data_IF_813873794256
#
_entry.id   IF_813873794256
#
_cell.length_a   1.000
_cell.length_b   1.000
_cell.length_c   1.000
_cell.angle_alpha   90.00
_cell.angle_beta   90.00
_cell.angle_gamma   90.00
#
_symmetry.space_group_name_H-M   'P 1'
#
loop_
_entity.id
_entity.type
_entity.pdbx_description
1 polymer ?
#
# COMPACT_ATOMS: atom_id res chain seq x y z
N UNK A 1 -18.97 -8.94 -57.15
CA UNK A 1 -18.69 -8.85 -56.32
C UNK A 1 -18.43 -7.14 -55.71
N UNK A 2 -18.80 -7.45 -54.22
CA UNK A 2 -18.94 -6.10 -53.84
C UNK A 2 -17.87 -5.04 -53.66
N UNK A 3 -17.89 -3.81 -54.48
CA UNK A 3 -16.51 -3.01 -55.07
C UNK A 3 -15.91 -2.34 -53.58
N UNK A 4 -15.42 -3.10 -53.03
CA UNK A 4 -14.39 -2.34 -51.89
C UNK A 4 -13.60 -1.56 -51.62
N UNK A 5 -13.65 -0.63 -53.10
CA UNK A 5 -12.54 0.64 -52.78
C UNK A 5 -13.45 1.97 -52.51
N UNK A 6 -14.32 1.64 -52.05
CA UNK A 6 -15.63 2.34 -51.24
C UNK A 6 -15.69 2.27 -49.27
N UNK A 7 -15.10 1.00 -49.29
CA UNK A 7 -15.08 1.13 -47.78
C UNK A 7 -14.33 2.45 -47.07
N UNK A 8 -15.14 2.81 -45.83
CA UNK A 8 -14.23 4.29 -45.14
C UNK A 8 -14.04 3.78 -44.23
N UNK A 9 -12.76 3.69 -43.49
CA UNK A 9 -12.87 3.18 -42.19
C UNK A 9 -13.49 4.27 -41.07
N UNK A 10 -14.16 3.35 -40.30
CA UNK A 10 -14.58 3.72 -39.02
C UNK A 10 -13.71 3.73 -37.98
N UNK A 11 -13.21 4.88 -37.40
CA UNK A 11 -12.15 5.16 -35.98
C UNK A 11 -13.34 5.30 -34.88
N UNK A 12 -13.01 4.53 -34.32
CA UNK A 12 -13.92 4.00 -32.94
C UNK A 12 -12.50 4.66 -31.57
N UNK A 13 -12.87 6.19 -31.32
CA UNK A 13 -12.62 6.62 -29.77
C UNK A 13 -12.86 5.77 -28.99
N UNK A 14 -12.37 5.72 -28.22
CA UNK A 14 -12.58 4.92 -26.48
C UNK A 14 -12.64 5.91 -25.91
N UNK A 15 -13.23 6.94 -26.01
CA UNK A 15 -12.99 8.10 -24.97
C UNK A 15 -14.00 8.78 -24.24
N UNK A 16 -15.85 7.78 -24.76
CA UNK A 16 -16.79 7.76 -23.70
C UNK A 16 -16.86 7.26 -22.39
N UNK A 17 -16.21 6.68 -21.99
CA UNK A 17 -15.97 6.31 -20.63
C UNK A 17 -16.86 5.28 -19.69
N UNK A 18 -17.33 4.58 -18.85
CA UNK A 18 -17.63 3.52 -17.82
C UNK A 18 -19.08 4.76 -17.87
N UNK A 19 -20.31 3.98 -18.80
CA UNK A 19 -21.11 4.55 -18.80
C UNK A 19 -22.26 2.95 -18.15
N UNK A 20 -22.77 3.24 -16.48
CA UNK A 20 -23.26 2.32 -16.12
C UNK A 20 -25.19 2.86 -15.67
N UNK A 21 -25.37 4.34 -15.91
CA UNK A 21 -26.51 4.89 -15.91
C UNK A 21 -27.40 4.76 -16.80
N UNK A 22 -27.00 4.43 -18.07
CA UNK A 22 -27.81 4.51 -19.56
C UNK A 22 -28.40 3.38 -20.03
N UNK A 23 -29.43 3.15 -20.54
CA UNK A 23 -29.70 1.62 -21.70
C UNK A 23 -28.24 1.73 -22.47
N UNK A 24 -28.11 0.37 -22.76
CA UNK A 24 -27.57 -0.27 -23.85
C UNK A 24 -27.52 0.56 -25.69
N UNK A 25 -28.90 0.31 -25.45
CA UNK A 25 -29.54 1.09 -26.72
C UNK A 25 -29.31 2.36 -26.89
N UNK A 26 -29.03 3.67 -25.82
CA UNK A 26 -28.65 4.99 -26.18
C UNK A 26 -27.19 5.24 -25.35
N UNK A 27 -26.14 4.11 -26.00
CA UNK A 27 -25.06 3.96 -25.35
C UNK A 27 -24.30 5.11 -26.87
N UNK A 28 -23.16 5.81 -26.39
CA UNK A 28 -22.48 6.40 -27.69
C UNK A 28 -21.56 5.39 -28.34
N UNK A 29 -20.81 5.46 -29.31
CA UNK A 29 -19.61 4.94 -29.75
C UNK A 29 -18.59 5.39 -28.73
N UNK A 30 -17.47 4.31 -28.52
CA UNK A 30 -16.96 4.60 -26.85
C UNK A 30 -17.06 4.89 -25.92
N UNK A 31 -18.17 4.73 -25.50
CA UNK A 31 -18.65 4.36 -24.01
C UNK A 31 -18.65 2.34 -23.63
N UNK A 32 -18.53 2.73 -22.17
CA UNK A 32 -18.25 1.00 -22.23
C UNK A 32 -19.08 0.26 -20.99
N UNK A 33 -19.58 -0.12 -20.93
CA UNK A 33 -20.37 -0.81 -19.86
C UNK A 33 -19.89 -1.86 -18.92
N UNK A 34 -18.63 -2.33 -19.35
CA UNK A 34 -18.04 -2.76 -18.71
C UNK A 34 -16.38 -2.23 -18.69
N UNK A 35 -15.52 -2.16 -18.15
CA UNK A 35 -13.99 -2.49 -18.32
C UNK A 35 -13.26 -2.83 -17.16
N UNK A 36 -12.59 -3.88 -17.15
CA UNK A 36 -11.80 -4.78 -16.55
C UNK A 36 -10.41 -4.45 -16.80
N UNK A 37 -9.53 -4.42 -16.12
CA UNK A 37 -7.62 -4.21 -16.40
C UNK A 37 -7.28 -2.98 -17.12
N UNK A 38 -8.85 -2.26 -17.19
CA UNK A 38 -8.71 -0.47 -17.51
C UNK A 38 -8.34 0.73 -17.11
N UNK A 39 -7.52 1.78 -17.38
CA UNK A 39 -7.29 3.08 -17.07
C UNK A 39 -7.81 3.95 -17.76
N UNK A 40 -8.44 5.51 -17.91
CA UNK A 40 -8.26 6.31 -18.19
C UNK A 40 -6.68 6.83 -18.94
N UNK A 41 -6.66 6.95 -19.93
CA UNK A 41 -5.44 7.55 -20.73
C UNK A 41 -5.56 8.93 -20.35
N UNK A 42 -4.43 9.65 -20.17
CA UNK A 42 -4.52 11.31 -20.23
C UNK A 42 -4.39 11.85 -21.90
N UNK A 43 -4.25 11.29 -22.65
CA UNK A 43 -4.32 11.46 -24.23
C UNK A 43 -5.47 10.92 -24.75
N UNK A 44 -6.68 10.79 -23.75
CA UNK A 44 -8.13 10.23 -24.33
C UNK A 44 -8.16 8.65 -24.26
N UNK A 45 -8.93 8.03 -24.30
CA UNK A 45 -9.60 6.63 -24.24
C UNK A 45 -9.41 5.71 -22.93
N UNK A 46 -8.53 4.75 -23.19
CA UNK A 46 -8.42 3.85 -22.19
C UNK A 46 -7.28 2.99 -22.79
N UNK A 47 -5.97 2.72 -21.75
CA UNK A 47 -5.00 2.23 -21.70
C UNK A 47 -5.14 1.23 -20.67
N UNK A 48 -4.72 -0.69 -20.92
CA UNK A 48 -4.44 -1.80 -20.07
C UNK A 48 -3.70 -1.24 -18.79
N UNK A 49 -4.40 -1.34 -17.53
CA UNK A 49 -3.71 -0.93 -16.77
C UNK A 49 -2.21 -2.49 -17.05
N UNK A 50 -0.85 -1.66 -16.27
CA UNK A 50 0.57 -2.37 -16.53
C UNK A 50 -0.06 -3.27 -15.28
N UNK A 51 0.68 -4.52 -15.25
CA UNK A 51 1.03 -5.77 -14.63
C UNK A 51 1.56 -5.30 -13.33
N UNK A 52 1.55 -5.69 -12.11
CA UNK A 52 2.25 -5.30 -10.83
C UNK A 52 2.97 -6.46 -10.55
N UNK A 53 4.19 -6.55 -10.02
CA UNK A 53 5.21 -7.71 -9.86
C UNK A 53 5.10 -7.24 -8.38
N UNK A 54 5.46 -8.24 -7.53
CA UNK A 54 5.15 -8.41 -5.73
C UNK A 54 7.14 -7.40 -5.59
N UNK A 55 6.42 -6.89 -4.40
CA UNK A 55 7.00 -5.71 -3.98
C UNK A 55 8.44 -6.75 -3.28
N UNK A 56 7.99 -7.83 -2.39
CA UNK A 56 8.57 -8.70 -1.66
C UNK A 56 7.66 -9.78 -2.53
N UNK A 57 8.93 -11.03 -2.30
CA UNK A 57 8.28 -12.39 -3.25
C UNK A 57 7.60 -13.45 -2.35
N UNK A 58 7.85 -13.28 -0.89
CA UNK A 58 7.40 -14.20 0.19
C UNK A 58 6.45 -13.42 1.18
N UNK A 59 5.70 -14.08 1.75
CA UNK A 59 4.65 -13.64 2.24
C UNK A 59 5.02 -13.26 3.46
N UNK A 60 4.92 -12.01 4.31
CA UNK A 60 4.85 -11.57 5.72
C UNK A 60 4.46 -12.37 6.70
N UNK A 61 5.33 -13.18 7.45
CA UNK A 61 5.19 -14.73 8.21
C UNK A 61 3.97 -14.46 9.14
N UNK A 62 3.70 -15.60 9.59
CA UNK A 62 2.59 -15.77 10.72
C UNK A 62 3.20 -15.83 11.75
N UNK A 63 2.65 -15.09 12.62
CA UNK A 63 3.42 -15.73 14.30
C UNK A 63 2.37 -16.61 14.64
N UNK A 64 0.91 -16.84 15.07
CA UNK A 64 0.15 -17.77 15.36
C UNK A 64 -1.01 -18.11 14.74
N UNK A 65 -1.13 -17.91 13.46
CA UNK A 65 -2.36 -18.31 12.77
C UNK A 65 -2.20 -17.60 11.35
N UNK A 66 -2.65 -18.12 10.03
CA UNK A 66 -2.65 -18.07 8.70
C UNK A 66 -3.16 -17.05 8.95
N UNK A 67 -4.68 -17.24 9.07
CA UNK A 67 -5.65 -15.53 8.94
C UNK A 67 -5.17 -15.03 9.84
N UNK A 68 -4.05 -14.38 10.21
CA UNK A 68 -3.91 -12.93 10.60
C UNK A 68 -3.81 -12.14 9.37
N UNK A 69 -4.97 -10.71 9.97
CA UNK A 69 -4.28 -10.00 9.09
C UNK A 69 -2.55 -9.17 9.32
N UNK A 70 -2.88 -8.43 8.21
CA UNK A 70 -1.24 -7.54 8.38
C UNK A 70 -2.28 -6.07 8.73
N UNK A 71 -1.19 -5.58 10.00
CA UNK A 71 -1.82 -4.12 11.00
C UNK A 71 -0.87 -3.25 10.41
N UNK A 72 0.04 -3.13 9.89
CA UNK A 72 1.01 -2.46 9.36
C UNK A 72 1.75 -2.21 7.71
N UNK A 73 1.42 -1.36 6.99
CA UNK A 73 2.86 -1.65 5.95
C UNK A 73 3.18 -0.28 6.03
N UNK A 74 4.67 0.17 6.01
CA UNK A 74 5.21 1.15 6.14
C UNK A 74 6.67 0.94 5.33
N UNK A 75 6.84 2.22 4.49
CA UNK A 75 8.05 2.41 4.19
C UNK A 75 9.28 2.81 4.73
N UNK A 76 10.76 2.28 5.25
CA UNK A 76 11.45 3.09 6.22
C UNK A 76 13.38 2.21 5.61
N UNK A 77 14.02 3.45 5.70
CA UNK A 77 15.31 3.12 5.14
C UNK A 77 15.45 2.52 4.15
N UNK A 78 14.78 2.77 2.85
CA UNK A 78 14.67 1.65 1.65
C UNK A 78 14.68 0.06 1.92
N UNK A 79 13.48 0.09 3.20
CA UNK A 79 12.91 -1.30 3.15
C UNK A 79 11.48 -1.18 3.38
N UNK A 80 10.67 -2.26 3.26
CA UNK A 80 9.05 -2.17 3.91
C UNK A 80 8.91 -2.71 4.88
N UNK A 81 8.56 -1.83 5.79
CA UNK A 81 7.81 -2.71 7.10
C UNK A 81 6.60 -3.28 7.66
N UNK A 82 6.53 -3.90 7.56
CA UNK A 82 5.09 -5.21 7.94
C UNK A 82 4.73 -5.52 9.31
N UNK A 83 3.65 -5.38 10.15
CA UNK A 83 2.88 -5.74 11.20
C UNK A 83 2.50 -6.61 10.89
N UNK A 84 2.44 -8.09 11.63
CA UNK A 84 1.37 -9.02 11.65
C UNK A 84 1.60 -10.20 12.54
N UNK A 85 0.38 -10.26 13.37
CA UNK A 85 0.28 -11.27 14.43
C UNK A 85 0.92 -10.23 15.85
N UNK A 86 1.73 -11.03 16.65
CA UNK A 86 2.67 -10.44 17.43
C UNK A 86 4.01 -10.10 16.91
N UNK A 87 4.27 -9.51 15.48
CA UNK A 87 5.76 -9.31 15.22
C UNK A 87 5.37 -8.24 14.28
N UNK A 88 6.52 -7.35 14.72
CA UNK A 88 7.09 -6.73 13.26
C UNK A 88 8.25 -6.35 12.64
N UNK A 89 8.10 -6.84 10.83
CA UNK A 89 9.05 -7.37 10.17
C UNK A 89 9.31 -6.55 9.27
N UNK A 90 10.93 -6.55 8.42
CA UNK A 90 11.56 -6.04 7.59
C UNK A 90 11.68 -6.56 6.44
N UNK A 91 11.80 -6.35 4.96
CA UNK A 91 11.86 -6.99 3.78
C UNK A 91 12.88 -5.80 2.93
N UNK A 92 13.47 -6.13 2.34
CA UNK A 92 14.08 -5.24 0.97
C UNK A 92 12.94 -5.73 -0.22
N UNK A 93 12.93 -4.21 -0.43
CA UNK A 93 12.66 -4.84 -2.60
C UNK A 93 13.00 -5.61 -2.62
N UNK A 94 12.45 -6.48 -3.90
CA UNK A 94 12.74 -7.22 -5.05
C UNK A 94 13.17 -8.69 -4.04
N UNK A 95 13.51 -8.59 -2.66
CA UNK A 95 13.59 -9.88 -1.71
C UNK A 95 13.12 -11.15 -1.56
N UNK A 96 12.96 -11.88 -1.01
CA UNK A 96 12.64 -13.61 -1.07
C UNK A 96 12.27 -13.57 0.31
N UNK A 97 12.20 -12.38 1.61
CA UNK A 97 12.32 -13.22 2.89
C UNK A 97 12.54 -11.57 3.67
N UNK A 98 11.24 -12.14 4.88
CA UNK A 98 11.62 -11.10 5.85
C UNK A 98 12.14 -11.79 6.98
N UNK A 99 12.78 -10.51 7.67
CA UNK A 99 13.58 -10.67 9.03
C UNK A 99 12.76 -9.77 10.00
N UNK A 100 12.39 -10.71 11.29
CA UNK A 100 11.41 -10.14 12.22
C UNK A 100 12.73 -8.90 13.22
N UNK A 101 11.72 -7.63 12.89
CA UNK A 101 12.83 -7.05 14.08
C UNK A 101 12.01 -5.96 15.34
N UNK A 102 11.06 -6.64 15.41
CA UNK A 102 10.20 -6.60 16.66
C UNK A 102 9.84 -8.04 17.05
N UNK A 103 9.53 -8.39 18.38
CA UNK A 103 8.27 -9.52 18.86
C UNK A 103 8.04 -9.19 20.24
N UNK A 104 6.58 -9.87 20.17
CA UNK A 104 6.11 -9.86 21.45
C UNK A 104 4.81 -9.43 22.12
N UNK A 105 4.57 -8.31 20.85
CA UNK A 105 3.26 -7.26 20.45
C UNK A 105 1.84 -8.43 20.94
N UNK A 106 1.29 -7.30 21.18
CA UNK A 106 -0.33 -7.59 21.49
C UNK A 106 -0.93 -8.00 19.55
N UNK A 107 -1.56 -8.79 19.79
CA UNK A 107 -2.13 -9.31 18.52
C UNK A 107 -3.69 -8.64 18.01
N UNK A 108 -3.63 -8.64 16.51
CA UNK A 108 -5.22 -7.92 15.97
C UNK A 108 -4.76 -6.12 16.82
N UNK A 109 -3.64 -5.92 17.29
CA UNK A 109 -3.62 -3.93 17.56
C UNK A 109 -3.64 -3.52 16.12
N UNK A 110 -4.38 -1.34 16.87
CA UNK A 110 -4.41 -0.71 15.74
C UNK A 110 -2.68 -0.39 15.81
N UNK A 111 -2.23 -0.68 14.44
CA UNK A 111 -1.18 0.63 14.36
C UNK A 111 -1.23 2.00 13.80
N UNK A 112 -0.16 2.52 14.13
CA UNK A 112 -0.01 3.99 13.83
C UNK A 112 1.36 3.87 13.46
N UNK A 113 1.87 5.27 12.51
CA UNK A 113 3.41 5.34 12.48
C UNK A 113 3.95 6.72 11.89
N UNK A 114 4.52 7.16 12.18
CA UNK A 114 4.96 8.32 11.56
C UNK A 114 6.85 8.16 11.49
N UNK A 115 7.39 9.23 10.30
CA UNK A 115 8.73 9.30 10.12
C UNK A 115 9.11 10.48 10.62
N UNK A 116 10.10 10.39 11.11
CA UNK A 116 10.54 11.82 11.37
C UNK A 116 12.55 11.83 11.75
N UNK A 117 13.18 13.01 11.32
CA UNK A 117 14.90 12.67 10.81
C UNK A 117 14.62 13.44 12.13
N UNK A 118 15.54 13.31 13.30
CA UNK A 118 15.97 13.28 14.75
C UNK A 118 17.33 14.34 14.72
N UNK A 119 17.92 15.23 14.09
CA UNK A 119 19.28 15.48 14.02
C UNK A 119 20.23 14.78 13.02
N UNK A 120 19.49 14.95 12.03
CA UNK A 120 20.02 13.99 10.91
C UNK A 120 19.91 12.51 10.72
N UNK A 121 19.28 11.78 12.01
CA UNK A 121 18.41 10.34 12.06
C UNK A 121 17.33 10.19 11.81
N UNK A 122 17.29 9.38 10.66
CA UNK A 122 15.96 9.50 10.38
C UNK A 122 15.16 7.84 11.44
N UNK A 123 14.10 8.07 11.89
CA UNK A 123 13.86 6.91 12.79
C UNK A 123 12.38 6.68 12.29
N UNK A 124 11.79 6.13 12.24
CA UNK A 124 10.35 5.59 12.71
C UNK A 124 9.95 5.21 13.75
N UNK A 125 8.91 5.99 14.33
CA UNK A 125 8.16 5.48 15.46
C UNK A 125 6.86 4.64 15.28
N UNK A 126 6.49 4.17 15.91
CA UNK A 126 5.40 2.72 15.79
C UNK A 126 4.71 2.71 17.20
N UNK A 127 3.43 2.92 16.67
CA UNK A 127 2.40 2.81 18.37
C UNK A 127 1.10 1.96 17.59
N UNK A 128 0.73 1.00 19.38
CA UNK A 128 -0.54 -0.40 18.50
C UNK A 128 -1.22 0.30 19.63
N UNK A 129 -1.67 1.14 19.79
CA UNK A 129 -2.49 1.16 21.10
C UNK A 129 -2.45 0.75 22.43
N UNK A 130 -1.79 -0.18 22.54
CA UNK A 130 -1.48 -1.25 23.78
C UNK A 130 -0.19 -0.89 24.35
N UNK A 131 0.62 -1.64 23.57
CA UNK A 131 2.08 -1.93 23.94
C UNK A 131 3.11 -0.30 23.99
N UNK A 132 3.97 0.13 24.53
CA UNK A 132 4.89 1.32 24.53
C UNK A 132 5.19 1.28 22.89
N UNK A 133 5.43 3.03 22.42
CA UNK A 133 5.75 3.31 21.55
C UNK A 133 7.16 2.39 20.81
N UNK A 134 7.47 2.08 19.95
CA UNK A 134 8.74 1.63 19.69
C UNK A 134 9.32 2.74 18.52
N UNK A 135 10.66 2.56 19.53
CA UNK A 135 11.27 3.54 18.00
C UNK A 135 12.70 2.70 16.96
N UNK A 136 12.36 2.71 16.02
CA UNK A 136 13.30 1.93 15.07
C UNK A 136 14.03 3.06 14.55
N UNK A 137 15.24 2.65 14.23
CA UNK A 137 16.63 3.14 13.80
C UNK A 137 16.34 2.55 12.28
N UNK A 138 18.16 3.58 11.48
CA UNK A 138 18.03 3.10 10.13
C UNK A 138 18.17 1.70 9.62
N UNK A 139 18.87 1.24 11.19
CA UNK A 139 19.97 -0.28 11.50
C UNK A 139 18.31 -1.17 11.38
N UNK A 140 17.47 -0.85 11.74
CA UNK A 140 16.05 -1.66 12.53
C UNK A 140 16.56 -1.57 14.23
N UNK A 141 17.02 -1.53 14.79
CA UNK A 141 17.09 -1.87 15.94
C UNK A 141 15.99 -0.84 16.58
N UNK A 142 14.88 -1.63 17.09
CA UNK A 142 14.11 -1.38 17.88
C UNK A 142 14.39 -1.20 19.84
N UNK A 143 13.84 0.19 20.07
CA UNK A 143 13.91 0.55 21.26
C UNK A 143 12.69 1.27 21.64
N UNK A 144 11.84 0.80 23.10
CA UNK A 144 10.52 0.98 23.09
C UNK A 144 10.90 2.40 24.11
N UNK A 145 9.94 3.36 24.30
CA UNK A 145 10.07 4.49 24.85
C UNK A 145 9.61 4.07 26.75
N UNK A 146 10.43 4.35 27.01
CA UNK A 146 10.12 3.94 28.34
C UNK A 146 9.58 4.82 29.28
N UNK A 147 8.55 5.78 28.71
CA UNK A 147 7.87 6.63 29.43
C UNK A 147 6.35 6.24 29.76
N UNK A 148 6.00 5.65 31.12
CA UNK A 148 4.54 5.05 31.32
C UNK A 148 3.51 5.84 30.76
N UNK A 149 3.68 7.33 30.46
CA UNK A 149 2.79 8.19 30.12
C UNK A 149 2.36 7.77 28.63
N UNK A 150 2.74 7.64 27.94
CA UNK A 150 2.95 7.35 26.22
C UNK A 150 2.46 5.74 26.05
N UNK A 151 2.69 5.21 26.96
CA UNK A 151 2.38 3.47 26.64
C UNK A 151 0.61 3.14 26.50
N UNK A 152 0.66 2.78 25.40
CA UNK A 152 -0.87 2.63 24.81
C UNK A 152 -1.34 4.04 23.92
N UNK A 153 -0.31 4.73 23.50
CA UNK A 153 -0.76 5.82 22.59
C UNK A 153 -1.42 5.23 21.43
N UNK A 154 -2.70 5.98 20.80
CA UNK A 154 -3.40 5.65 19.36
C UNK A 154 -2.80 6.17 18.47
N UNK A 155 -1.98 7.29 18.58
CA UNK A 155 -1.56 8.00 17.14
C UNK A 155 -0.08 8.57 17.55
N UNK A 156 0.58 9.28 16.60
CA UNK A 156 1.77 9.28 16.84
C UNK A 156 1.71 10.72 15.49
N UNK A 157 2.91 12.33 15.82
CA UNK A 157 2.34 13.00 14.38
C UNK A 157 3.66 13.67 14.95
N UNK A 158 4.43 14.06 14.03
CA UNK A 158 5.52 14.86 13.89
C UNK A 158 4.57 16.20 14.17
N UNK A 159 5.30 17.13 14.97
CA UNK A 159 5.50 18.53 14.97
C UNK A 159 6.44 19.78 15.31
N UNK A 160 6.46 20.30 14.52
CA UNK A 160 8.05 21.49 14.78
C UNK A 160 9.05 20.56 15.38
N UNK A 161 9.45 19.48 14.66
CA UNK A 161 10.67 19.02 14.96
C UNK A 161 10.70 18.71 16.50
N UNK A 162 9.61 17.87 17.12
CA UNK A 162 9.06 17.07 18.31
C UNK A 162 8.08 16.06 17.61
N UNK A 163 7.80 15.07 18.19
CA UNK A 163 6.67 14.09 18.22
C UNK A 163 6.06 13.97 19.80
#
# INVERSE_FOLDING_TARGET
>A
MPDLSQAQPVAFNCEGGLIKNRSTFMMQPGEALELENFEPDVEGGYKRIQGFSKYVTAVVPHTSSTSEPILLVASFADKVVAARGTSIFQATPGGSSWTSIDSGRTSAAKYNFERFNFDGNEKLIVVDQTNAPTVFNSSFTATDVSESSVAGSKFVAAFKNHM
#
